data_IF_408489160225
#
_entry.id   IF_408489160225
#
_cell.length_a   1.000
_cell.length_b   1.000
_cell.length_c   1.000
_cell.angle_alpha   90.00
_cell.angle_beta   90.00
_cell.angle_gamma   90.00
#
_symmetry.space_group_name_H-M   'P 1'
#
loop_
_entity.id
_entity.type
_entity.pdbx_description
1 polymer ?
#
# COMPACT_ATOMS: atom_id res chain seq x y z
N UNK A 1 -5.39 7.04 -13.28
CA UNK A 1 -4.71 5.68 -12.69
C UNK A 1 -5.47 4.13 -12.64
N UNK A 2 -6.61 4.30 -12.78
CA UNK A 2 -7.41 2.83 -13.19
C UNK A 2 -6.79 1.87 -13.95
N UNK A 3 -6.55 2.10 -15.15
CA UNK A 3 -5.93 1.60 -16.71
C UNK A 3 -4.92 0.57 -15.96
N UNK A 4 -3.84 0.59 -15.32
CA UNK A 4 -2.50 0.15 -15.03
C UNK A 4 -2.86 -1.31 -14.14
N UNK A 5 -3.95 -1.23 -13.04
CA UNK A 5 -4.29 -1.71 -12.13
C UNK A 5 -5.00 -3.05 -12.73
N UNK A 6 -5.64 -3.23 -13.57
CA UNK A 6 -6.64 -4.24 -13.98
C UNK A 6 -5.55 -4.93 -14.86
N UNK A 7 -4.61 -5.26 -15.12
CA UNK A 7 -3.78 -5.67 -16.13
C UNK A 7 -3.00 -6.59 -15.19
N UNK A 8 -2.30 -5.64 -14.02
CA UNK A 8 -1.58 -6.25 -13.16
C UNK A 8 -2.33 -7.39 -12.03
N UNK A 9 -3.50 -7.25 -12.04
CA UNK A 9 -4.43 -8.50 -11.10
C UNK A 9 -4.84 -9.44 -11.90
N UNK A 10 -4.32 -9.47 -13.20
CA UNK A 10 -4.60 -10.67 -14.07
C UNK A 10 -3.08 -11.53 -14.34
N UNK A 11 -2.04 -10.95 -13.71
CA UNK A 11 -0.83 -11.52 -14.23
C UNK A 11 -0.24 -11.75 -12.66
N UNK A 12 -0.74 -11.01 -11.76
CA UNK A 12 -0.10 -11.34 -10.26
C UNK A 12 -1.66 -11.34 -9.43
N UNK A 13 -1.81 -12.72 -9.37
CA UNK A 13 -3.41 -12.64 -8.32
C UNK A 13 -3.25 -12.45 -6.96
N UNK A 14 -2.29 -12.33 -6.28
CA UNK A 14 -1.80 -11.46 -5.01
C UNK A 14 -1.91 -10.24 -5.27
N UNK A 15 -2.75 -9.68 -6.49
CA UNK A 15 -2.78 -8.44 -6.22
C UNK A 15 -4.19 -7.81 -6.42
N UNK A 16 -5.21 -8.96 -7.04
CA UNK A 16 -6.78 -8.92 -7.25
C UNK A 16 -7.45 -8.18 -6.32
N UNK A 17 -6.78 -8.34 -4.71
CA UNK A 17 -7.67 -7.50 -3.71
C UNK A 17 -7.14 -6.12 -3.25
N UNK A 18 -6.21 -5.32 -4.30
CA UNK A 18 -6.44 -3.70 -3.71
C UNK A 18 -7.32 -3.02 -4.23
N UNK A 19 -7.96 -3.85 -5.79
CA UNK A 19 -8.92 -2.47 -6.18
C UNK A 19 -10.51 -2.49 -5.57
N UNK A 20 -10.75 -3.47 -4.60
CA UNK A 20 -11.93 -3.06 -3.88
C UNK A 20 -11.41 -2.57 -2.30
N UNK A 21 -10.18 -2.54 -2.20
CA UNK A 21 -10.05 -2.04 -1.16
C UNK A 21 -9.86 -0.41 -1.12
N UNK A 22 -9.06 -0.09 -2.64
CA UNK A 22 -8.73 1.13 -2.61
C UNK A 22 -10.56 2.09 -3.30
N UNK A 23 -11.37 1.39 -3.15
CA UNK A 23 -12.48 1.82 -3.98
C UNK A 23 -13.36 1.96 -3.26
N UNK A 24 -12.90 1.15 -1.72
CA UNK A 24 -13.76 1.90 -0.20
C UNK A 24 -13.23 2.71 0.26
N UNK A 25 -11.78 2.88 0.55
CA UNK A 25 -11.04 4.11 0.78
C UNK A 25 -11.69 5.20 0.20
N UNK A 26 -11.43 5.29 -1.28
CA UNK A 26 -11.83 6.59 -2.08
C UNK A 26 -13.25 6.86 -1.80
N UNK A 27 -14.20 5.95 -1.58
CA UNK A 27 -15.99 6.22 -1.40
C UNK A 27 -15.76 7.46 -0.27
N UNK A 28 -15.06 6.62 1.06
CA UNK A 28 -14.91 7.75 2.12
C UNK A 28 -14.17 8.74 2.17
N UNK A 29 -13.38 9.37 1.19
CA UNK A 29 -12.37 10.26 1.35
C UNK A 29 -13.55 11.24 0.40
N UNK A 30 -13.98 11.23 -0.62
CA UNK A 30 -15.05 11.70 -1.57
C UNK A 30 -16.18 11.74 -0.84
N UNK A 31 -16.50 11.09 0.32
CA UNK A 31 -17.84 11.18 1.08
C UNK A 31 -17.65 12.40 1.73
N UNK A 32 -16.46 13.02 1.96
CA UNK A 32 -16.00 14.16 2.81
C UNK A 32 -14.89 13.83 4.36
N UNK A 33 -14.80 12.23 4.46
CA UNK A 33 -14.15 11.75 5.88
C UNK A 33 -12.57 11.74 4.93
N UNK A 34 -12.21 12.79 5.09
CA UNK A 34 -10.52 12.98 4.75
C UNK A 34 -9.59 12.27 5.28
N UNK A 35 -9.87 11.57 6.69
CA UNK A 35 -9.26 10.91 7.63
C UNK A 35 -8.65 9.45 6.72
N UNK A 36 -9.18 9.18 5.57
CA UNK A 36 -9.15 8.01 4.95
C UNK A 36 -8.10 8.20 4.12
N UNK A 37 -7.47 9.70 3.81
CA UNK A 37 -6.69 9.49 2.83
C UNK A 37 -5.31 8.75 3.08
N UNK A 38 -5.05 9.49 4.29
CA UNK A 38 -3.54 9.29 4.83
C UNK A 38 -3.41 8.88 6.38
N UNK A 39 -4.61 8.61 7.16
CA UNK A 39 -5.01 8.10 8.95
C UNK A 39 -4.31 7.20 9.18
N UNK A 40 -3.16 7.00 9.77
CA UNK A 40 -2.63 5.15 10.02
C UNK A 40 -3.63 4.09 11.14
N UNK A 41 -4.67 5.54 11.95
CA UNK A 41 -6.11 4.27 12.08
C UNK A 41 -6.75 4.13 11.56
N UNK A 42 -7.04 3.97 10.83
CA UNK A 42 -7.61 2.98 9.51
C UNK A 42 -6.76 2.38 8.78
N UNK A 43 -7.49 1.77 7.63
CA UNK A 43 -7.00 1.16 5.93
C UNK A 43 -7.38 2.76 5.10
N UNK A 44 -6.58 3.57 5.70
CA UNK A 44 -6.93 4.22 4.09
C UNK A 44 -5.88 4.35 2.86
N UNK A 45 -6.77 4.97 2.19
CA UNK A 45 -5.84 5.39 0.54
C UNK A 45 -4.39 4.66 0.39
N UNK A 46 -3.90 5.77 1.78
CA UNK A 46 -2.32 5.63 1.46
C UNK A 46 -1.82 4.20 2.41
N UNK A 47 -2.28 3.83 3.11
CA UNK A 47 -2.30 2.29 3.64
C UNK A 47 -1.93 1.07 2.93
N UNK A 48 -3.46 1.22 2.07
CA UNK A 48 -3.30 0.07 0.80
C UNK A 48 -2.77 0.46 0.00
N UNK A 49 -2.37 1.55 -0.59
CA UNK A 49 -1.01 1.50 -1.53
C UNK A 49 0.28 1.77 -0.53
N UNK A 50 0.72 1.84 0.67
CA UNK A 50 1.83 1.35 1.24
C UNK A 50 2.26 0.20 1.25
N UNK A 51 0.86 -0.97 1.27
CA UNK A 51 1.04 -2.13 1.19
C UNK A 51 1.29 -3.13 -0.38
N UNK A 52 0.48 -2.65 -0.83
CA UNK A 52 0.12 -2.87 -2.68
C UNK A 52 2.42 -2.19 -3.17
N UNK A 53 2.14 -1.02 -2.88
CA UNK A 53 3.64 -0.73 -3.22
C UNK A 53 5.12 -1.58 -2.60
N UNK A 54 5.08 -2.55 -1.17
CA UNK A 54 5.64 -2.81 -0.67
C UNK A 54 5.33 -4.99 -1.79
N UNK A 55 4.43 -5.11 -1.45
CA UNK A 55 4.48 -6.00 -2.20
C UNK A 55 4.55 -6.42 -3.96
N UNK A 56 5.10 -5.07 -4.41
CA UNK A 56 5.05 -4.67 -5.91
C UNK A 56 7.15 -4.90 -5.94
N UNK A 57 7.57 -4.36 -4.95
CA UNK A 57 9.37 -4.58 -4.58
C UNK A 57 9.63 -5.43 -4.28
N UNK A 58 9.21 -6.35 -3.74
CA UNK A 58 9.04 -7.68 -3.18
C UNK A 58 9.37 -8.28 -4.50
N UNK A 59 8.23 -8.36 -5.21
CA UNK A 59 7.95 -9.03 -6.35
C UNK A 59 9.10 -9.03 -7.82
N UNK A 60 9.61 -7.83 -7.34
CA UNK A 60 10.96 -7.07 -8.30
C UNK A 60 12.17 -7.50 -7.62
N UNK A 61 12.30 -8.10 -6.28
CA UNK A 61 13.34 -8.84 -5.98
C UNK A 61 13.92 -7.24 -5.16
N UNK A 62 13.20 -6.12 -5.09
CA UNK A 62 13.74 -5.26 -4.22
C UNK A 62 13.30 -4.92 -3.02
N UNK A 63 14.41 -5.27 -1.71
CA UNK A 63 13.99 -5.98 0.07
C UNK A 63 14.13 -4.10 0.33
N UNK A 64 13.07 -3.48 0.42
CA UNK A 64 13.24 -1.97 0.79
C UNK A 64 12.66 -2.17 2.16
N UNK A 65 11.98 -3.11 2.77
CA UNK A 65 11.35 -3.45 3.73
C UNK A 65 12.47 -3.83 4.87
N UNK A 66 13.56 -4.91 4.13
CA UNK A 66 14.48 -5.64 4.99
C UNK A 66 15.55 -4.22 5.39
N UNK A 67 15.80 -3.55 4.09
CA UNK A 67 16.95 -2.47 4.37
C UNK A 67 16.33 -1.24 5.85
N UNK A 68 14.91 -1.16 5.40
CA UNK A 68 14.38 -0.31 6.65
C UNK A 68 14.76 -0.89 7.96
N UNK A 69 14.19 -2.02 7.88
CA UNK A 69 14.42 -3.01 9.42
C UNK A 69 15.86 -3.10 10.12
N UNK A 70 16.40 -3.32 8.69
CA UNK A 70 18.01 -3.14 9.39
C UNK A 70 18.51 -2.24 9.51
N UNK A 71 18.41 -1.02 9.02
CA UNK A 71 18.41 0.48 9.99
C UNK A 71 17.79 1.16 10.97
N UNK A 72 16.91 0.32 11.06
CA UNK A 72 16.09 0.29 12.48
C UNK A 72 16.70 -0.05 13.83
N UNK A 73 17.27 -1.17 13.62
CA UNK A 73 17.87 -2.28 14.22
C UNK A 73 19.29 -1.97 14.28
N UNK A 74 20.14 -0.71 13.74
CA UNK A 74 21.65 -0.39 13.76
C UNK A 74 21.28 1.12 14.27
N UNK A 75 20.17 1.68 14.55
CA UNK A 75 20.27 2.43 15.74
C UNK A 75 19.71 2.30 16.98
N UNK A 76 21.06 2.31 17.74
CA UNK A 76 21.18 2.17 19.25
C UNK A 76 20.46 3.22 19.88
N UNK A 77 19.05 2.99 20.31
CA UNK A 77 18.34 3.91 21.37
C UNK A 77 19.50 4.62 22.23
N UNK A 78 20.18 5.95 21.46
CA UNK A 78 20.83 6.58 22.79
C UNK A 78 20.58 7.66 24.16
#
# INVERSE_FOLDING_TARGET
MQPIYADFATHLQRFAGYGPRFAHALDHVQGGDHDWFASPRVESYHHVWQEMHYNLQSTLGIDRAGEEASRAAAEPSG
#
